data_IF_709182821077
#
_entry.id   IF_709182821077
#
_cell.length_a   1.000
_cell.length_b   1.000
_cell.length_c   1.000
_cell.angle_alpha   90.00
_cell.angle_beta   90.00
_cell.angle_gamma   90.00
#
_symmetry.space_group_name_H-M   'P 1'
#
loop_
_entity.id
_entity.type
_entity.pdbx_description
1 polymer ?
#
# COMPACT_ATOMS: atom_id res chain seq x y z
N UNK A 1 -18.63 -41.56 -25.82
CA UNK A 1 -18.00 -40.27 -25.73
C UNK A 1 -17.41 -39.77 -24.33
N UNK A 2 -16.28 -40.72 -24.21
CA UNK A 2 -15.79 -40.34 -22.91
C UNK A 2 -14.73 -39.73 -23.04
N UNK A 3 -15.16 -38.17 -22.33
CA UNK A 3 -14.05 -37.28 -22.18
C UNK A 3 -13.23 -37.44 -21.43
N UNK A 4 -12.01 -38.00 -22.00
CA UNK A 4 -10.70 -37.89 -21.36
C UNK A 4 -10.08 -36.93 -20.61
N UNK A 5 -10.10 -36.69 -19.17
CA UNK A 5 -9.30 -35.55 -18.86
C UNK A 5 -7.76 -36.05 -18.57
N UNK A 6 -7.26 -35.54 -19.40
CA UNK A 6 -5.47 -36.23 -19.58
C UNK A 6 -5.02 -35.76 -17.64
N UNK A 7 -4.77 -36.49 -16.82
CA UNK A 7 -4.13 -36.19 -15.90
C UNK A 7 -2.59 -35.56 -16.09
N UNK A 8 -2.63 -33.86 -15.98
CA UNK A 8 -1.58 -33.09 -16.24
C UNK A 8 -0.37 -33.41 -14.62
N UNK A 9 -0.15 -34.44 -14.86
CA UNK A 9 0.72 -34.71 -13.63
C UNK A 9 2.23 -34.99 -13.87
N UNK A 10 2.36 -35.20 -15.36
CA UNK A 10 3.51 -35.76 -16.01
C UNK A 10 4.29 -34.54 -16.89
N UNK A 11 4.92 -32.85 -16.69
CA UNK A 11 5.22 -32.25 -17.53
C UNK A 11 5.34 -31.10 -17.17
N UNK A 12 5.00 -30.49 -15.97
CA UNK A 12 5.17 -29.15 -15.60
C UNK A 12 3.78 -28.30 -15.50
N UNK A 13 3.57 -27.54 -14.55
CA UNK A 13 2.52 -26.54 -14.15
C UNK A 13 2.69 -25.73 -15.82
N UNK A 14 1.63 -25.99 -16.75
CA UNK A 14 0.92 -25.38 -17.82
C UNK A 14 0.34 -24.09 -17.50
N UNK A 15 0.93 -23.03 -18.45
CA UNK A 15 -0.07 -21.64 -18.11
C UNK A 15 -1.55 -21.63 -17.82
N UNK A 16 -2.37 -22.86 -18.57
CA UNK A 16 -3.50 -23.12 -17.97
C UNK A 16 -3.51 -23.57 -16.14
N UNK A 17 -2.80 -24.45 -15.83
CA UNK A 17 -2.89 -24.65 -14.10
C UNK A 17 -2.50 -23.50 -13.59
N UNK A 18 -1.29 -22.95 -13.84
CA UNK A 18 -1.30 -21.24 -13.05
C UNK A 18 -2.60 -20.53 -13.17
N UNK A 19 -3.52 -20.27 -14.66
CA UNK A 19 -4.23 -19.70 -14.60
C UNK A 19 -5.47 -20.12 -13.43
N UNK A 20 -5.64 -21.54 -13.29
CA UNK A 20 -6.75 -22.19 -12.17
C UNK A 20 -5.92 -21.87 -10.87
N UNK A 21 -4.77 -22.23 -10.58
CA UNK A 21 -3.90 -21.37 -9.43
C UNK A 21 -4.69 -20.24 -8.81
N UNK A 22 -4.44 -19.51 -9.88
CA UNK A 22 -4.42 -18.01 -9.75
C UNK A 22 -6.27 -17.57 -9.65
N UNK A 23 -7.09 -18.22 -10.61
CA UNK A 23 -8.18 -18.11 -10.20
C UNK A 23 -8.62 -18.76 -8.97
N UNK A 24 -8.64 -19.81 -8.30
CA UNK A 24 -8.52 -20.26 -6.80
C UNK A 24 -7.80 -18.79 -6.12
N UNK A 25 -6.74 -18.05 -6.05
CA UNK A 25 -6.45 -17.47 -5.04
C UNK A 25 -7.44 -16.10 -5.75
N UNK A 26 -7.74 -15.71 -6.37
CA UNK A 26 -9.02 -14.63 -6.45
C UNK A 26 -9.91 -14.68 -5.95
N UNK A 27 -10.59 -16.16 -6.32
CA UNK A 27 -11.51 -16.29 -5.55
C UNK A 27 -11.21 -16.28 -3.85
N UNK A 28 -10.44 -16.61 -3.42
CA UNK A 28 -10.33 -16.65 -2.12
C UNK A 28 -9.76 -14.88 -1.09
N UNK A 29 -8.95 -14.47 -1.84
CA UNK A 29 -8.48 -13.47 -1.60
C UNK A 29 -9.03 -12.08 -2.37
N UNK A 30 -9.98 -12.26 -3.37
CA UNK A 30 -10.53 -11.11 -4.43
C UNK A 30 -9.44 -10.57 -5.16
N UNK A 31 -9.67 -9.63 -6.37
CA UNK A 31 -9.29 -9.41 -7.17
C UNK A 31 -8.11 -8.24 -7.08
N UNK A 32 -8.21 -7.72 -6.06
CA UNK A 32 -7.89 -6.00 -5.65
C UNK A 32 -7.01 -6.82 -4.42
N UNK A 33 -6.85 -8.35 -3.86
CA UNK A 33 -5.87 -8.28 -2.65
C UNK A 33 -4.45 -8.95 -3.29
N UNK A 34 -4.61 -9.45 -4.51
CA UNK A 34 -3.25 -10.34 -5.20
C UNK A 34 -2.39 -8.75 -5.66
N UNK A 35 -3.05 -8.35 -6.66
CA UNK A 35 -2.02 -6.83 -6.92
C UNK A 35 -1.09 -6.18 -5.71
N UNK A 36 -2.54 -5.98 -4.67
CA UNK A 36 -1.69 -4.76 -3.80
C UNK A 36 -0.67 -5.64 -2.65
N UNK A 37 -0.74 -6.44 -2.59
CA UNK A 37 0.07 -7.39 -1.98
C UNK A 37 1.69 -7.40 -2.85
N UNK A 38 1.57 -7.91 -3.88
CA UNK A 38 2.47 -7.98 -5.04
C UNK A 38 2.99 -6.73 -5.67
N UNK A 39 2.30 -5.46 -5.32
CA UNK A 39 3.08 -4.12 -5.44
C UNK A 39 3.60 -3.95 -3.96
N UNK A 40 3.65 -4.56 -2.84
CA UNK A 40 4.29 -4.05 -1.77
C UNK A 40 5.44 -4.87 -1.64
N UNK A 41 5.77 -6.33 -1.99
CA UNK A 41 6.18 -7.41 -2.15
C UNK A 41 7.85 -7.03 -2.86
N UNK A 42 6.95 -6.40 -4.07
CA UNK A 42 7.57 -6.24 -5.13
C UNK A 42 8.65 -5.10 -4.89
N UNK A 43 7.99 -4.19 -4.44
CA UNK A 43 8.70 -2.77 -4.00
C UNK A 43 10.26 -3.20 -3.32
N UNK A 44 9.63 -4.01 -2.16
CA UNK A 44 10.88 -4.71 -1.10
C UNK A 44 12.24 -5.47 -1.98
N UNK A 45 11.47 -6.15 -2.78
CA UNK A 45 12.62 -7.37 -3.56
C UNK A 45 13.18 -6.48 -4.73
N UNK A 46 12.47 -5.39 -4.66
CA UNK A 46 13.47 -4.27 -6.10
C UNK A 46 14.36 -3.33 -4.85
N UNK A 47 14.14 -2.92 -4.20
CA UNK A 47 15.16 -2.42 -3.33
C UNK A 47 16.08 -3.37 -2.45
N UNK A 48 15.84 -4.57 -2.20
CA UNK A 48 16.60 -5.57 -1.81
C UNK A 48 17.51 -6.08 -3.12
N UNK A 49 16.88 -6.44 -4.43
CA UNK A 49 17.91 -6.74 -5.47
C UNK A 49 18.93 -5.39 -5.79
N UNK A 50 18.27 -4.41 -5.69
CA UNK A 50 19.52 -3.05 -5.95
C UNK A 50 20.46 -2.56 -5.21
N UNK A 51 20.38 -3.49 -3.78
CA UNK A 51 21.74 -2.76 -2.93
C UNK A 51 22.33 -4.45 -3.18
N UNK A 52 21.64 -5.40 -3.28
CA UNK A 52 22.48 -6.92 -3.35
C UNK A 52 23.57 -6.48 -4.70
N UNK A 53 22.51 -5.91 -5.39
CA UNK A 53 23.56 -6.58 -7.06
C UNK A 53 24.54 -4.71 -6.81
N UNK A 54 24.38 -4.05 -6.21
CA UNK A 54 25.63 -3.04 -5.84
C UNK A 54 26.79 -3.69 -5.31
N UNK A 55 26.79 -4.73 -4.03
CA UNK A 55 27.89 -5.05 -3.14
C UNK A 55 28.59 -6.64 -4.37
N UNK A 56 27.43 -7.07 -5.39
CA UNK A 56 28.28 -8.20 -6.48
C UNK A 56 28.82 -7.01 -7.19
N UNK A 57 28.31 -6.27 -8.15
CA UNK A 57 28.96 -5.42 -8.84
C UNK A 57 30.50 -4.83 -8.52
N UNK A 58 30.91 -4.67 -7.36
CA UNK A 58 31.91 -3.98 -6.82
C UNK A 58 33.30 -4.68 -7.02
N UNK A 59 33.14 -5.77 -7.59
CA UNK A 59 34.22 -6.70 -8.03
C UNK A 59 34.35 -6.54 -9.47
N UNK A 60 33.36 -5.89 -10.70
CA UNK A 60 33.64 -5.61 -11.73
C UNK A 60 33.12 -4.80 -11.99
N UNK A 61 33.69 -3.94 -13.31
CA UNK A 61 33.79 -2.04 -13.58
C UNK A 61 32.64 -1.82 -13.82
N UNK A 62 32.33 -0.56 -13.61
CA UNK A 62 31.32 0.67 -13.98
C UNK A 62 30.35 0.30 -15.22
N UNK A 63 29.20 0.88 -14.94
CA UNK A 63 28.39 1.25 -15.60
C UNK A 63 27.08 2.25 -15.27
N UNK A 64 27.05 3.82 -15.67
CA UNK A 64 26.35 4.52 -14.96
C UNK A 64 25.34 4.69 -15.35
N UNK A 65 24.19 4.94 -14.01
CA UNK A 65 23.09 5.42 -14.60
C UNK A 65 21.83 5.42 -15.43
N UNK A 66 20.62 5.18 -15.42
CA UNK A 66 19.78 5.70 -15.22
C UNK A 66 18.31 5.73 -14.49
N UNK A 67 17.81 6.65 -13.92
CA UNK A 67 16.99 6.71 -12.61
C UNK A 67 15.57 6.11 -13.35
N UNK A 68 14.70 5.36 -13.56
CA UNK A 68 13.51 5.59 -13.62
C UNK A 68 12.10 6.02 -12.61
N UNK A 69 12.46 7.14 -12.19
CA UNK A 69 11.33 7.52 -10.83
C UNK A 69 10.18 7.96 -12.26
N UNK A 70 9.08 7.46 -11.55
CA UNK A 70 7.54 7.77 -12.27
C UNK A 70 6.65 7.04 -11.73
N UNK A 71 6.84 7.67 -9.88
CA UNK A 71 5.44 8.26 -10.11
C UNK A 71 4.02 7.91 -11.27
N UNK A 72 3.59 7.00 -10.52
CA UNK A 72 1.91 7.01 -10.71
C UNK A 72 1.41 6.74 -9.64
N UNK A 73 1.22 7.63 -9.03
CA UNK A 73 0.21 8.15 -7.67
C UNK A 73 -0.67 8.01 -8.60
N UNK A 74 -1.85 7.46 -8.47
CA UNK A 74 -3.73 7.61 -8.32
C UNK A 74 -3.68 8.36 -7.44
N UNK A 75 -3.80 9.43 -7.48
CA UNK A 75 -4.66 10.50 -6.93
C UNK A 75 -5.97 10.28 -7.25
N UNK A 76 -6.81 9.39 -6.64
CA UNK A 76 -8.40 9.57 -6.36
C UNK A 76 -8.60 10.83 -5.31
N UNK A 77 -8.56 11.97 -5.88
CA UNK A 77 -9.51 13.06 -5.59
C UNK A 77 -10.79 12.26 -5.43
N UNK A 78 -11.38 12.21 -4.60
CA UNK A 78 -13.26 12.37 -4.60
C UNK A 78 -13.08 13.52 -3.68
N UNK A 79 -13.48 14.37 -4.25
CA UNK A 79 -13.39 16.02 -3.64
C UNK A 79 -14.48 16.59 -4.64
N UNK A 80 -15.63 16.55 -4.36
CA UNK A 80 -17.26 16.41 -4.84
C UNK A 80 -18.22 16.34 -3.26
N UNK A 81 -18.56 16.88 -2.82
CA UNK A 81 -19.25 18.34 -3.06
C UNK A 81 -20.02 19.00 -1.51
N UNK A 82 -20.66 20.07 -1.46
CA UNK A 82 -20.24 21.75 -1.49
C UNK A 82 -20.71 21.82 -0.10
N UNK A 83 -20.10 23.66 -0.11
CA UNK A 83 -20.54 24.26 0.97
C UNK A 83 -21.99 23.84 1.94
N UNK A 84 -21.67 23.46 2.72
CA UNK A 84 -22.94 24.17 4.12
C UNK A 84 -21.99 24.75 5.35
N UNK A 85 -22.53 26.03 5.47
CA UNK A 85 -22.93 26.85 6.18
C UNK A 85 -22.36 26.56 7.81
N UNK A 86 -21.66 27.78 7.89
CA UNK A 86 -21.21 27.51 9.47
C UNK A 86 -22.55 27.94 10.00
N UNK A 87 -22.30 27.37 11.43
CA UNK A 87 -22.04 28.47 12.49
C UNK A 87 -21.03 28.45 13.72
N UNK A 88 -20.45 29.30 13.80
CA UNK A 88 -19.95 29.65 14.84
C UNK A 88 -21.00 29.45 16.76
N UNK A 89 -20.20 28.51 17.26
CA UNK A 89 -20.21 27.97 18.56
C UNK A 89 -19.19 27.99 19.38
N UNK A 90 -18.56 28.75 19.52
CA UNK A 90 -18.58 29.39 20.86
C UNK A 90 -18.74 28.52 22.24
N UNK A 91 -17.42 27.15 21.94
CA UNK A 91 -17.49 26.55 23.17
C UNK A 91 -16.59 27.73 24.32
N UNK A 92 -17.20 28.38 25.52
CA UNK A 92 -16.89 28.94 26.62
C UNK A 92 -15.64 27.91 26.76
N UNK A 93 -14.30 29.10 26.62
CA UNK A 93 -13.47 29.19 27.54
C UNK A 93 -13.74 29.08 28.96
N UNK A 94 -13.52 28.17 29.61
CA UNK A 94 -13.95 28.40 31.22
C UNK A 94 -13.05 28.62 31.66
N UNK A 95 -12.57 29.59 31.99
CA UNK A 95 -11.59 30.09 32.46
C UNK A 95 -11.69 30.36 34.35
N UNK A 96 -11.63 28.98 34.91
CA UNK A 96 -11.63 29.34 36.38
C UNK A 96 -11.55 30.84 36.51
N UNK A 97 -12.12 31.34 37.21
CA UNK A 97 -11.85 32.82 37.62
C UNK A 97 -11.05 32.69 38.67
N UNK A 98 -10.06 33.49 38.84
CA UNK A 98 -9.42 34.00 40.27
C UNK A 98 -10.47 34.92 41.18
N UNK A 99 -11.35 33.87 41.84
CA UNK A 99 -11.38 34.59 42.94
C UNK A 99 -10.71 34.44 44.03
N UNK A 100 -10.37 35.34 44.68
CA UNK A 100 -10.99 36.07 45.86
C UNK A 100 -10.47 35.40 46.85
N UNK A 101 -9.70 35.77 48.30
CA UNK A 101 -10.19 36.85 48.63
C UNK A 101 -8.83 36.86 49.67
N UNK A 102 -8.38 37.99 49.87
CA UNK A 102 -8.30 39.06 51.28
C UNK A 102 -8.38 38.14 52.31
N UNK A 103 -7.66 38.43 53.32
CA UNK A 103 -7.20 38.36 54.54
C UNK A 103 -6.12 38.77 55.21
N UNK A 104 -6.27 40.28 55.56
CA UNK A 104 -5.71 40.78 56.50
C UNK A 104 -6.17 40.79 57.94
N UNK A 105 -4.91 40.14 59.15
CA UNK A 105 -5.36 39.42 60.21
C UNK A 105 -4.56 39.12 60.99
N UNK A 106 -3.64 38.94 62.23
CA UNK A 106 -3.15 39.86 63.17
C UNK A 106 -2.24 39.48 63.21
#
# INVERSE_FOLDING_TARGET
MTSTITPLLIGGLGGMELLIILAVLVLLFGASKLPELARGSGQALKIFKAETKGLIDSDDKHDDKHRAATTVEPTTQAVSDPIVSEPIVSEPVVVETPRQHDAPRA
#
